data_IF_337753833298
#
_entry.id   IF_337753833298
#
_cell.length_a   1.000
_cell.length_b   1.000
_cell.length_c   1.000
_cell.angle_alpha   90.00
_cell.angle_beta   90.00
_cell.angle_gamma   90.00
#
_symmetry.space_group_name_H-M   'P 1'
#
loop_
_entity.id
_entity.type
_entity.pdbx_description
1 polymer ?
#
# COMPACT_ATOMS: atom_id res chain seq x y z
N UNK A 1 -1.79 -0.02 20.31
CA UNK A 1 -2.04 1.20 21.00
C UNK A 1 -3.66 0.93 21.01
N UNK A 2 -4.78 0.70 19.70
CA UNK A 2 -6.28 0.70 19.69
C UNK A 2 -6.31 -0.66 21.08
N UNK A 3 -5.75 -1.82 20.71
CA UNK A 3 -6.24 -2.89 21.96
C UNK A 3 -5.55 -2.21 23.47
N UNK A 4 -4.55 -1.43 23.77
CA UNK A 4 -4.20 -1.23 25.28
C UNK A 4 -5.40 -0.04 25.65
N UNK A 5 -5.94 0.90 24.81
CA UNK A 5 -7.13 1.85 24.67
C UNK A 5 -8.14 1.24 25.37
N UNK A 6 -8.82 0.01 24.66
CA UNK A 6 -9.78 -0.83 24.65
C UNK A 6 -9.57 -1.56 26.23
N UNK A 7 -8.16 -1.96 26.48
CA UNK A 7 -8.55 -2.77 27.42
C UNK A 7 -8.15 -4.26 27.53
N UNK A 8 -8.09 -4.14 26.00
CA UNK A 8 -8.17 -5.59 25.26
C UNK A 8 -6.51 -6.11 26.14
N UNK A 9 -5.22 -5.53 26.22
CA UNK A 9 -4.31 -5.83 26.32
C UNK A 9 -3.95 -4.90 27.64
N UNK A 10 -2.95 -5.35 28.23
CA UNK A 10 -2.04 -4.06 29.21
C UNK A 10 -1.80 -2.73 28.58
N UNK A 11 -2.27 -1.55 28.77
CA UNK A 11 -1.77 -0.27 28.63
C UNK A 11 -0.06 -0.42 28.33
N UNK A 12 0.77 -0.55 29.38
CA UNK A 12 1.85 -0.92 29.84
C UNK A 12 2.41 -1.76 28.57
N UNK A 13 1.74 -2.92 28.65
CA UNK A 13 2.29 -3.59 27.09
C UNK A 13 2.06 -2.99 25.85
N UNK A 14 1.18 -2.04 25.46
CA UNK A 14 1.05 -1.81 24.42
C UNK A 14 2.07 -0.43 24.27
N UNK A 15 2.21 0.10 25.26
CA UNK A 15 3.11 1.19 25.11
C UNK A 15 4.79 0.25 24.80
N UNK A 16 5.14 -0.30 25.79
CA UNK A 16 6.26 -1.08 26.13
C UNK A 16 6.50 -1.38 24.42
N UNK A 17 5.23 -2.28 23.35
CA UNK A 17 5.33 -3.10 22.19
C UNK A 17 5.60 -1.88 20.97
N UNK A 18 4.65 -0.44 21.62
CA UNK A 18 4.88 0.07 20.53
C UNK A 18 6.51 1.28 20.60
N UNK A 19 7.19 1.38 21.49
CA UNK A 19 8.02 1.80 21.74
C UNK A 19 9.17 0.79 21.01
N UNK A 20 9.54 -0.15 20.88
CA UNK A 20 10.27 -0.96 19.85
C UNK A 20 9.94 -1.19 18.31
N UNK A 21 8.70 -1.03 18.06
CA UNK A 21 8.17 -1.08 16.68
C UNK A 21 9.10 -0.18 15.63
N UNK A 22 9.98 0.11 15.28
CA UNK A 22 11.41 0.48 14.73
C UNK A 22 11.88 -0.52 13.91
N UNK A 23 12.32 -0.33 12.79
CA UNK A 23 13.21 -1.11 11.64
C UNK A 23 14.41 -1.24 12.34
N UNK A 24 14.87 -0.04 12.65
CA UNK A 24 16.29 0.33 13.36
C UNK A 24 16.23 -1.26 13.95
N UNK A 25 15.57 -1.45 15.16
CA UNK A 25 15.26 -2.52 16.07
C UNK A 25 15.50 -4.08 15.74
N UNK A 26 15.07 -4.02 14.80
CA UNK A 26 15.02 -5.34 13.99
C UNK A 26 16.63 -5.91 13.43
N UNK A 27 17.14 -6.87 13.67
CA UNK A 27 17.99 -7.91 13.04
C UNK A 27 17.99 -8.38 11.75
N UNK A 28 17.60 -7.67 10.56
CA UNK A 28 17.17 -7.81 9.42
C UNK A 28 17.78 -9.10 8.60
N UNK A 29 19.07 -9.75 8.79
CA UNK A 29 19.75 -11.04 8.85
C UNK A 29 19.31 -11.88 9.31
N UNK A 30 19.14 -12.00 10.64
CA UNK A 30 18.54 -13.15 11.59
C UNK A 30 17.19 -13.16 11.32
N UNK A 31 16.48 -11.85 10.66
CA UNK A 31 14.96 -12.00 9.74
C UNK A 31 14.96 -13.08 8.44
N UNK A 32 16.15 -12.53 7.93
CA UNK A 32 16.24 -13.42 6.33
C UNK A 32 15.98 -14.54 6.54
N UNK A 33 17.52 -15.22 7.37
CA UNK A 33 17.65 -16.52 7.85
C UNK A 33 16.34 -17.50 8.15
N UNK A 34 15.17 -16.42 9.07
CA UNK A 34 14.38 -17.03 9.60
C UNK A 34 13.32 -17.37 8.84
N UNK A 35 13.09 -16.14 7.93
CA UNK A 35 11.88 -16.14 6.44
C UNK A 35 12.50 -17.45 5.77
N UNK A 36 13.43 -17.65 5.07
CA UNK A 36 14.07 -18.33 4.60
C UNK A 36 13.59 -20.13 5.01
N UNK A 37 13.79 -20.14 6.24
CA UNK A 37 13.34 -21.27 6.64
C UNK A 37 11.85 -21.53 6.68
N UNK A 38 10.91 -20.45 7.41
CA UNK A 38 9.37 -20.65 7.41
C UNK A 38 8.85 -20.49 6.50
N UNK A 39 9.24 -19.40 5.53
CA UNK A 39 8.38 -19.52 4.36
C UNK A 39 7.87 -18.07 4.57
N UNK A 40 7.60 -17.44 5.41
CA UNK A 40 7.30 -15.97 6.45
C UNK A 40 7.54 -14.79 6.80
N UNK A 41 8.13 -14.10 6.81
CA UNK A 41 8.38 -12.66 7.46
C UNK A 41 8.46 -12.37 9.02
N UNK A 42 6.79 -12.71 9.51
CA UNK A 42 5.82 -12.25 10.39
C UNK A 42 6.57 -13.00 12.07
N UNK A 43 6.84 -13.85 12.02
CA UNK A 43 7.29 -14.75 13.15
C UNK A 43 8.50 -14.25 13.49
N UNK A 44 9.37 -14.47 12.66
CA UNK A 44 10.87 -13.43 12.64
C UNK A 44 10.18 -11.91 13.74
N UNK A 45 9.52 -11.06 12.95
CA UNK A 45 9.44 -9.62 13.99
C UNK A 45 9.01 -9.78 15.22
N UNK A 46 7.62 -10.81 15.03
CA UNK A 46 7.11 -10.84 16.37
C UNK A 46 8.27 -11.33 17.41
N UNK A 47 8.71 -12.48 17.37
CA UNK A 47 10.10 -12.87 17.98
C UNK A 47 10.62 -11.49 18.26
N UNK A 48 11.44 -11.12 17.52
CA UNK A 48 12.89 -9.86 18.06
C UNK A 48 12.03 -8.88 18.71
N UNK A 49 10.72 -8.76 18.71
CA UNK A 49 9.79 -7.25 19.16
C UNK A 49 9.96 -8.07 20.58
N UNK A 50 9.34 -9.62 20.75
CA UNK A 50 8.87 -9.97 22.20
C UNK A 50 10.19 -9.82 23.05
N UNK A 51 11.28 -10.09 22.59
CA UNK A 51 12.58 -9.99 22.97
C UNK A 51 13.23 -9.06 23.51
N UNK A 52 12.85 -7.51 22.85
CA UNK A 52 13.15 -6.63 23.25
C UNK A 52 12.30 -5.72 24.19
N UNK A 53 11.21 -6.27 24.77
CA UNK A 53 10.23 -5.78 25.33
C UNK A 53 10.69 -6.30 26.85
N UNK A 54 10.24 -5.80 27.91
CA UNK A 54 10.53 -5.64 29.25
C UNK A 54 9.77 -6.73 30.00
N UNK A 55 9.90 -7.78 31.47
CA UNK A 55 8.79 -8.26 32.23
C UNK A 55 7.59 -8.42 31.47
N UNK A 56 8.19 -9.40 30.25
CA UNK A 56 6.93 -10.26 29.51
C UNK A 56 6.16 -9.49 28.63
N UNK A 57 6.29 -8.27 28.84
CA UNK A 57 5.31 -7.61 27.97
C UNK A 57 5.23 -7.87 26.40
N UNK A 58 6.43 -7.99 25.69
CA UNK A 58 6.22 -8.60 24.24
C UNK A 58 5.37 -9.69 24.48
N UNK A 59 4.94 -10.44 25.40
CA UNK A 59 3.87 -11.34 24.85
C UNK A 59 2.56 -11.28 24.68
N UNK A 60 2.22 -10.09 24.32
CA UNK A 60 0.81 -8.74 23.53
C UNK A 60 1.70 -8.98 22.36
N UNK A 61 2.55 -8.60 21.85
CA UNK A 61 2.84 -8.41 20.82
C UNK A 61 1.54 -9.34 19.66
N UNK A 62 1.53 -9.00 18.21
CA UNK A 62 0.34 -10.16 17.72
C UNK A 62 -0.73 -10.38 17.88
N UNK A 63 -1.09 -10.12 19.32
CA UNK A 63 -2.49 -10.38 19.78
C UNK A 63 -3.43 -10.31 19.26
N UNK A 64 -4.70 -11.27 18.90
CA UNK A 64 -5.70 -11.46 17.95
C UNK A 64 -5.13 -11.42 16.89
N UNK A 65 -4.01 -10.91 16.01
CA UNK A 65 -3.34 -10.91 14.56
C UNK A 65 -2.98 -11.92 14.39
N UNK A 66 -3.25 -12.39 12.89
CA UNK A 66 -2.56 -13.53 11.88
C UNK A 66 -1.67 -13.29 11.40
N UNK A 67 -0.63 -13.52 10.68
CA UNK A 67 0.60 -13.49 9.50
C UNK A 67 0.02 -12.83 8.51
N UNK A 68 -1.33 -13.52 8.10
CA UNK A 68 -2.20 -12.80 6.96
C UNK A 68 -2.36 -11.05 7.38
N UNK A 69 -2.71 -10.63 8.19
CA UNK A 69 -3.25 -9.78 8.31
C UNK A 69 -2.31 -8.08 8.51
N UNK A 70 -1.00 -8.77 9.01
CA UNK A 70 0.09 -7.95 8.87
C UNK A 70 0.69 -7.74 7.19
N UNK A 71 0.76 -9.13 6.59
CA UNK A 71 1.61 -9.39 5.57
C UNK A 71 0.62 -8.58 4.28
N UNK A 72 -0.33 -8.51 3.92
CA UNK A 72 -1.85 -7.52 3.43
C UNK A 72 -1.49 -6.16 3.59
N UNK A 73 -1.95 -5.80 5.10
CA UNK A 73 -1.52 -4.59 5.49
C UNK A 73 -0.12 -4.27 4.82
N UNK A 74 0.75 -4.53 5.16
CA UNK A 74 2.32 -4.49 4.76
C UNK A 74 2.13 -4.11 2.99
N UNK A 75 1.27 -4.74 2.04
CA UNK A 75 1.24 -5.07 0.65
C UNK A 75 0.65 -3.56 0.47
N UNK A 76 -0.41 -3.55 0.99
CA UNK A 76 -1.47 -2.58 0.71
C UNK A 76 -0.53 -0.92 1.11
N UNK A 77 -0.12 -0.79 2.21
CA UNK A 77 1.32 0.21 2.33
C UNK A 77 1.75 0.28 1.06
N UNK A 78 2.66 -0.40 0.96
CA UNK A 78 3.43 -0.42 -0.35
C UNK A 78 2.63 -0.24 -2.03
N UNK A 79 1.73 -0.77 -2.11
CA UNK A 79 1.13 0.03 -2.99
C UNK A 79 0.63 1.26 -3.16
N UNK A 80 0.05 1.73 -1.87
CA UNK A 80 -0.18 2.95 -1.82
C UNK A 80 1.04 4.04 -2.36
N UNK A 81 2.10 3.67 -1.65
CA UNK A 81 3.48 4.31 -2.20
C UNK A 81 3.89 4.13 -3.93
N UNK A 82 3.60 2.89 -4.31
CA UNK A 82 3.56 2.69 -5.55
C UNK A 82 2.52 3.56 -6.81
N UNK A 83 1.58 3.73 -6.37
CA UNK A 83 0.44 4.17 -6.90
C UNK A 83 1.04 5.98 -6.78
N UNK A 84 1.33 6.82 -5.55
CA UNK A 84 1.51 7.72 -5.84
C UNK A 84 2.57 8.31 -6.86
N UNK A 85 3.62 7.69 -7.35
CA UNK A 85 4.61 7.54 -7.84
C UNK A 85 4.42 7.63 -9.65
N UNK A 86 3.53 6.94 -9.63
CA UNK A 86 3.09 6.35 -10.88
C UNK A 86 2.16 7.27 -11.05
N UNK A 87 0.95 7.73 -10.10
CA UNK A 87 0.22 9.27 -10.63
C UNK A 87 0.95 10.27 -10.50
N UNK A 88 2.30 10.46 -10.09
CA UNK A 88 3.25 11.33 -10.25
C UNK A 88 3.60 11.75 -11.51
N UNK A 89 4.17 10.62 -12.18
CA UNK A 89 4.45 10.33 -13.18
C UNK A 89 3.89 10.23 -14.33
N UNK A 90 2.53 9.89 -14.35
CA UNK A 90 1.37 10.13 -15.25
C UNK A 90 0.42 12.04 -15.41
N UNK A 91 0.90 12.46 -14.13
CA UNK A 91 0.52 13.83 -14.17
C UNK A 91 2.00 14.52 -15.63
N UNK A 92 3.43 14.35 -15.18
CA UNK A 92 3.97 14.71 -15.55
C UNK A 92 3.75 14.62 -17.46
N UNK A 93 2.93 13.25 -17.57
CA UNK A 93 3.09 13.01 -19.23
C UNK A 93 2.50 13.94 -19.53
N UNK A 94 0.88 13.97 -18.81
CA UNK A 94 -0.05 14.66 -19.51
C UNK A 94 0.39 15.83 -19.31
N UNK A 95 1.13 16.46 -18.22
CA UNK A 95 1.44 18.12 -18.87
C UNK A 95 2.54 18.71 -19.72
N UNK A 96 3.36 17.16 -20.48
CA UNK A 96 4.05 17.11 -21.53
C UNK A 96 3.44 17.05 -23.22
N UNK A 97 2.34 15.78 -22.59
CA UNK A 97 1.74 15.70 -23.92
C UNK A 97 0.37 17.56 -24.24
N UNK A 98 0.23 17.74 -23.28
CA UNK A 98 -0.69 18.92 -23.22
C UNK A 98 0.23 19.98 -24.13
N UNK A 99 0.92 20.22 -23.69
CA UNK A 99 1.86 21.27 -24.52
C UNK A 99 2.41 20.93 -25.65
N UNK A 100 2.41 19.61 -25.81
CA UNK A 100 2.94 19.75 -27.33
C UNK A 100 1.38 19.47 -28.33
N UNK A 101 -0.06 19.05 -27.91
CA UNK A 101 -0.78 19.20 -28.12
C UNK A 101 -1.68 20.94 -28.27
N UNK A 102 -0.69 21.65 -27.43
CA UNK A 102 -1.10 23.32 -27.45
C UNK A 102 0.00 23.83 -28.65
N UNK A 103 1.23 23.45 -28.89
CA UNK A 103 2.12 23.66 -29.50
C UNK A 103 2.14 23.40 -31.15
N UNK A 104 1.97 22.26 -31.42
CA UNK A 104 1.87 21.43 -32.12
C UNK A 104 0.25 21.45 -32.83
N UNK A 105 -0.60 22.49 -32.68
CA UNK A 105 -2.31 22.23 -33.01
C UNK A 105 -2.50 22.36 -34.02
N UNK A 106 -1.68 23.27 -35.17
CA UNK A 106 -1.45 23.36 -36.58
C UNK A 106 -0.60 22.30 -36.69
N UNK A 107 0.42 21.72 -36.54
CA UNK A 107 1.53 21.29 -37.35
C UNK A 107 1.59 20.07 -38.08
N UNK A 108 1.03 20.25 -39.85
CA UNK A 108 0.23 18.79 -40.34
C UNK A 108 1.30 17.98 -40.13
N UNK A 109 0.56 16.39 -40.28
CA UNK A 109 1.02 15.46 -40.18
C UNK A 109 0.21 14.16 -41.15
N UNK A 110 0.66 13.17 -41.71
CA UNK A 110 0.16 11.62 -41.80
C UNK A 110 -0.79 11.16 -41.12
N UNK A 111 -2.01 11.02 -41.62
CA UNK A 111 -3.00 10.26 -40.67
C UNK A 111 -2.47 8.86 -41.22
N UNK A 112 -2.54 7.93 -40.64
CA UNK A 112 -2.33 6.16 -40.84
C UNK A 112 -3.71 5.75 -40.58
N UNK A 113 -4.23 4.53 -41.18
CA UNK A 113 -5.56 3.58 -41.27
C UNK A 113 -4.69 2.26 -42.10
N UNK A 114 -4.84 1.14 -41.00
CA UNK A 114 -3.90 -0.13 -41.75
C UNK A 114 -2.39 -0.12 -42.19
N UNK A 115 -2.30 0.67 -41.23
CA UNK A 115 -0.42 1.06 -41.67
C UNK A 115 -0.20 1.63 -43.30
N UNK A 116 -1.47 2.02 -43.77
CA UNK A 116 -1.31 2.92 -45.33
C UNK A 116 -1.27 4.48 -44.79
N UNK A 117 -0.76 5.09 -45.60
CA UNK A 117 -1.08 6.79 -45.82
C UNK A 117 -2.65 7.17 -46.06
N UNK A 118 -3.17 7.70 -45.23
CA UNK A 118 -4.69 8.58 -45.07
C UNK A 118 -4.47 10.05 -45.00
N UNK A 119 -5.50 10.75 -45.00
CA UNK A 119 -5.49 11.96 -44.50
C UNK A 119 -4.77 12.52 -43.83
N UNK A 120 -4.42 14.10 -43.90
CA UNK A 120 -3.29 14.85 -43.67
C UNK A 120 -4.11 15.11 -42.18
N UNK A 121 -3.73 14.88 -40.92
CA UNK A 121 -4.39 15.66 -39.59
C UNK A 121 -3.10 16.83 -39.00
N UNK A 122 -3.33 16.89 -37.94
CA UNK A 122 -2.36 17.71 -36.94
C UNK A 122 -1.67 16.80 -35.88
N UNK A 123 -0.33 17.04 -35.62
CA UNK A 123 0.28 16.49 -34.61
C UNK A 123 -0.22 16.53 -33.24
N UNK A 124 -0.60 17.68 -33.28
CA UNK A 124 -1.36 18.25 -31.65
C UNK A 124 -2.57 17.83 -31.18
N UNK A 125 -3.48 17.22 -32.57
CA UNK A 125 -4.73 16.64 -32.26
C UNK A 125 -4.30 15.15 -31.82
N UNK A 126 -3.30 14.75 -32.66
CA UNK A 126 -2.35 13.14 -32.06
C UNK A 126 -1.99 13.07 -30.93
N UNK A 127 -1.57 14.06 -30.10
CA UNK A 127 -0.72 14.28 -28.76
C UNK A 127 -2.22 14.55 -27.97
N UNK A 128 -3.26 15.45 -28.26
CA UNK A 128 -4.65 15.50 -27.68
C UNK A 128 -5.56 13.90 -27.25
N UNK A 129 -5.51 13.20 -28.56
CA UNK A 129 -5.95 12.00 -28.24
C UNK A 129 -5.08 10.94 -27.13
N UNK A 130 -3.94 10.84 -26.93
CA UNK A 130 -3.34 10.22 -26.42
C UNK A 130 -3.65 10.54 -24.78
N UNK A 131 -3.24 12.35 -24.37
CA UNK A 131 -3.47 12.77 -23.44
C UNK A 131 -5.15 12.80 -22.70
N UNK A 132 -5.85 12.47 -23.91
CA UNK A 132 -7.22 12.31 -23.41
C UNK A 132 -6.86 10.64 -22.52
N UNK A 133 -6.25 9.58 -23.30
CA UNK A 133 -6.83 8.20 -22.43
C UNK A 133 -5.64 8.51 -21.48
N UNK A 134 -4.49 9.14 -21.00
CA UNK A 134 -3.92 9.63 -20.32
C UNK A 134 -4.79 9.77 -18.60
N UNK A 135 -5.52 10.65 -18.96
CA UNK A 135 -6.54 11.92 -17.96
C UNK A 135 -7.24 10.76 -17.29
N UNK A 136 -8.22 9.77 -18.04
CA UNK A 136 -9.01 8.78 -18.29
C UNK A 136 -8.28 7.55 -17.17
N UNK A 137 -7.03 7.67 -17.40
CA UNK A 137 -5.80 6.40 -16.43
C UNK A 137 -6.15 7.29 -15.28
N UNK A 138 -5.85 8.35 -15.08
CA UNK A 138 -5.48 9.38 -13.67
C UNK A 138 -6.78 9.29 -12.47
N UNK A 139 -7.96 9.39 -13.23
CA UNK A 139 -9.22 9.33 -13.08
C UNK A 139 -9.72 7.47 -12.56
N UNK A 140 -9.46 6.24 -13.18
CA UNK A 140 -9.20 5.10 -12.81
C UNK A 140 -8.68 5.21 -11.60
N UNK A 141 -7.33 5.79 -11.56
CA UNK A 141 -6.48 5.32 -10.36
C UNK A 141 -6.96 5.62 -9.00
N UNK A 142 -7.52 7.26 -9.72
CA UNK A 142 -8.15 8.00 -7.93
C UNK A 142 -8.79 7.04 -7.48
N UNK A 143 -9.95 6.91 -8.59
CA UNK A 143 -11.24 5.82 -8.34
C UNK A 143 -11.03 4.40 -7.48
N UNK A 144 -9.82 3.79 -7.89
CA UNK A 144 -9.36 2.60 -7.69
C UNK A 144 -8.67 2.77 -5.64
N UNK A 145 -7.93 4.04 -5.65
CA UNK A 145 -7.43 4.19 -4.69
C UNK A 145 -8.65 3.77 -3.03
N UNK A 146 -10.01 4.11 -3.30
CA UNK A 146 -10.90 4.39 -2.02
C UNK A 146 -11.24 2.63 -1.56
N UNK A 147 -11.08 1.79 -3.13
CA UNK A 147 -11.02 0.22 -3.07
C UNK A 147 -10.02 -0.69 -2.39
N UNK A 148 -8.82 -0.38 -3.03
CA UNK A 148 -8.03 -0.80 -3.32
C UNK A 148 -6.73 -1.19 -1.44
N UNK A 149 -6.93 0.53 -0.74
CA UNK A 149 -6.16 0.69 -0.15
C UNK A 149 -6.58 0.88 1.58
N UNK A 150 -7.12 -0.46 1.76
CA UNK A 150 -7.70 -1.29 2.57
C UNK A 150 -6.98 -2.27 3.27
N UNK A 151 -6.91 -1.40 4.78
CA UNK A 151 -5.70 -2.81 5.95
C UNK A 151 -6.90 -4.03 6.21
N UNK A 152 -6.45 -4.93 6.40
CA UNK A 152 -6.78 -6.21 7.12
C UNK A 152 -6.34 -6.36 8.47
N UNK A 153 -7.22 -6.77 9.33
CA UNK A 153 -7.27 -7.51 10.44
C UNK A 153 -8.74 -8.12 10.69
N UNK A 154 -8.09 -9.52 10.96
CA UNK A 154 -9.38 -10.63 10.94
C UNK A 154 -8.97 -11.70 11.73
N UNK A 155 -8.13 -11.89 11.97
CA UNK A 155 -7.10 -13.18 12.61
C UNK A 155 -7.01 -14.57 11.74
N UNK A 156 -7.05 -15.75 12.10
CA UNK A 156 -6.45 -16.48 11.63
C UNK A 156 -7.34 -17.48 11.06
N UNK A 157 -9.00 -17.45 11.26
CA UNK A 157 -10.27 -17.59 10.73
C UNK A 157 -11.13 -17.15 10.30
N UNK A 158 -10.11 -15.25 10.36
CA UNK A 158 -11.32 -14.25 9.69
C UNK A 158 -12.55 -13.70 10.45
N UNK A 159 -12.36 -14.28 11.74
CA UNK A 159 -14.02 -14.38 12.69
C UNK A 159 -13.50 -13.36 13.81
N UNK A 160 -11.93 -12.74 13.96
CA UNK A 160 -11.50 -12.06 15.05
C UNK A 160 -12.12 -12.88 16.97
N UNK A 161 -12.26 -14.05 16.42
CA UNK A 161 -12.54 -14.89 17.94
C UNK A 161 -11.57 -14.81 19.09
N UNK A 162 -10.38 -14.80 18.66
CA UNK A 162 -9.29 -14.42 20.01
C UNK A 162 -9.19 -13.09 20.35
N UNK A 163 -10.17 -12.32 20.34
CA UNK A 163 -10.56 -10.83 21.02
C UNK A 163 -11.49 -10.94 21.31
N UNK A 164 -12.46 -11.74 21.09
CA UNK A 164 -13.92 -11.91 22.04
C UNK A 164 -14.97 -10.64 21.99
N UNK A 165 -14.69 -9.26 23.37
CA UNK A 165 -15.45 -8.43 23.52
C UNK A 165 -13.97 -7.38 22.36
N UNK A 166 -14.62 -6.89 22.00
CA UNK A 166 -13.92 -5.56 21.56
C UNK A 166 -13.35 -5.66 20.06
N UNK A 167 -13.11 -6.79 19.70
CA UNK A 167 -13.06 -7.17 17.95
C UNK A 167 -13.11 -5.94 16.68
N UNK A 168 -14.68 -5.73 17.11
CA UNK A 168 -14.77 -4.76 16.02
C UNK A 168 -14.36 -3.50 16.28
N UNK A 169 -14.20 -3.20 17.86
CA UNK A 169 -14.08 -1.85 17.94
C UNK A 169 -12.35 -1.89 17.54
N UNK A 170 -11.94 -2.42 18.02
CA UNK A 170 -10.10 -2.62 17.24
C UNK A 170 -10.01 -2.69 15.75
N UNK A 171 -10.76 -3.93 14.93
CA UNK A 171 -10.51 -3.05 13.74
C UNK A 171 -11.27 -1.39 13.38
N UNK A 172 -12.16 -1.33 13.61
CA UNK A 172 -12.75 -0.03 13.46
C UNK A 172 -11.27 1.60 14.09
N UNK A 173 -10.73 0.72 14.57
CA UNK A 173 -9.44 1.76 15.31
C UNK A 173 -8.41 2.06 14.52
N UNK A 174 -8.29 0.39 13.77
CA UNK A 174 -7.12 0.29 12.85
C UNK A 174 -6.81 1.53 11.96
#
# INVERSE_FOLDING_TARGET
VVQGRLGIIPKDAADEIVSHCYIDRIDMARLRQQTERIGYPILGVVTQINQLCRDKLGEFVHWGATTQDITDTATVLQIRDALQLVDDELAAIARAMAKLAKDHRLTPVIGRSNLQQAIPVTFGYKMAGLLSAILRHRERLAQLKERVLVGEFAGAAGTLASLEKGAMETQAGL
#
